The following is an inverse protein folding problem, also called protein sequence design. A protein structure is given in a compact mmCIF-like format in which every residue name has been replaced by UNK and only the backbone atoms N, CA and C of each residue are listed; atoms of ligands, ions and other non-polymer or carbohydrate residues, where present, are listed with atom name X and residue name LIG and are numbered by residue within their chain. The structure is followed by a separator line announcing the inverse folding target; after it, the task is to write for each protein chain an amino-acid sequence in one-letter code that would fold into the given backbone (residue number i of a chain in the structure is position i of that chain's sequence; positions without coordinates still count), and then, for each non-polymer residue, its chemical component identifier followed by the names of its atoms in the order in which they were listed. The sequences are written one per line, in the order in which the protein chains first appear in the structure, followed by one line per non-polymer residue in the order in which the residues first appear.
data_IF_838667435217
#
_entry.id   IF_838667435217
#
_cell.length_a   1.000
_cell.length_b   1.000
_cell.length_c   1.000
_cell.angle_alpha   90.00
_cell.angle_beta   90.00
_cell.angle_gamma   90.00
#
_symmetry.space_group_name_H-M   'P 1'
#
loop_
_entity.id
_entity.type
_entity.pdbx_description
1 polymer ?
#
# COMPACT_ATOMS: atom_id res chain seq x y z
N UNK A 1 -24.26 -3.23 1.78
CA UNK A 1 -22.77 -3.40 1.99
C UNK A 1 -22.08 -2.82 1.56
N UNK A 2 -21.10 -2.14 1.50
CA UNK A 2 -19.90 -1.38 0.46
C UNK A 2 -19.27 -2.54 0.12
N UNK A 3 -18.78 -2.25 -1.21
CA UNK A 3 -18.09 -3.41 -1.78
C UNK A 3 -16.75 -2.67 -1.00
N UNK A 4 -15.46 -3.75 -0.88
CA UNK A 4 -14.28 -3.93 -0.44
C UNK A 4 -13.41 -3.34 -1.87
N UNK A 5 -12.21 -2.40 -1.57
CA UNK A 5 -11.07 -2.56 -2.31
C UNK A 5 -9.72 -2.55 -1.74
N UNK A 6 -8.41 -3.26 -2.12
CA UNK A 6 -7.57 -3.37 -1.71
C UNK A 6 -6.05 -2.04 -2.57
N UNK A 7 -5.89 -1.51 -2.14
CA UNK A 7 -5.38 -0.43 -2.87
C UNK A 7 -3.54 -0.59 -2.46
N UNK A 8 -2.93 -0.57 -3.01
CA UNK A 8 -1.34 -0.78 -3.10
C UNK A 8 -1.19 0.93 -3.17
N UNK A 9 -0.40 0.85 -1.78
CA UNK A 9 -0.64 2.24 -1.29
C UNK A 9 0.84 2.64 -1.08
N UNK A 10 1.22 3.74 -1.75
CA UNK A 10 3.01 4.29 -1.59
C UNK A 10 3.15 5.02 -0.08
N UNK A 11 2.46 5.45 -0.32
CA UNK A 11 2.50 7.13 0.86
C UNK A 11 2.11 8.45 0.27
N UNK A 12 2.74 7.74 -1.14
CA UNK A 12 2.74 9.34 -2.11
C UNK A 12 1.21 10.15 -2.38
N UNK A 13 1.64 10.90 -2.70
CA UNK A 13 0.30 12.02 -3.07
C UNK A 13 -1.15 11.19 -3.98
N UNK A 14 -0.94 11.04 -4.97
CA UNK A 14 -1.19 10.17 -5.90
C UNK A 14 -2.56 9.20 -5.16
N UNK A 15 -1.44 8.31 -4.57
CA UNK A 15 -2.44 7.59 -4.02
C UNK A 15 -2.95 7.36 -2.68
N UNK A 16 -2.66 8.78 -2.01
CA UNK A 16 -3.55 9.30 -0.99
C UNK A 16 -5.25 9.93 -1.48
N UNK A 17 -4.52 10.84 -2.51
CA UNK A 17 -5.76 11.29 -3.07
C UNK A 17 -6.64 9.92 -3.20
N UNK A 18 -6.15 8.67 -4.09
CA UNK A 18 -6.82 8.01 -4.58
C UNK A 18 -7.61 7.37 -3.59
N UNK A 19 -7.45 7.69 -2.27
CA UNK A 19 -8.01 6.79 -0.86
C UNK A 19 -9.80 7.42 -0.95
N UNK A 20 -9.75 8.80 -0.97
CA UNK A 20 -10.86 9.35 -1.02
C UNK A 20 -11.72 9.25 -2.39
N UNK A 21 -11.08 9.33 -3.18
CA UNK A 21 -11.37 9.15 -4.97
C UNK A 21 -12.48 7.63 -4.84
N UNK A 22 -11.57 6.70 -4.34
CA UNK A 22 -12.27 5.33 -4.40
C UNK A 22 -13.50 5.39 -3.55
N UNK A 23 -13.32 5.96 -2.05
CA UNK A 23 -14.64 6.51 -1.08
C UNK A 23 -15.68 6.94 -1.74
N UNK A 24 -15.41 8.14 -2.51
CA UNK A 24 -16.26 9.27 -2.73
C UNK A 24 -17.14 8.75 -3.97
N UNK A 25 -16.33 8.01 -5.08
CA UNK A 25 -16.92 7.98 -6.51
C UNK A 25 -17.54 7.18 -6.88
N UNK A 26 -17.08 5.74 -6.03
CA UNK A 26 -17.83 4.46 -6.25
C UNK A 26 -18.05 4.20 -4.87
N UNK A 27 -18.43 4.90 -3.21
CA UNK A 27 -18.39 3.72 -2.58
C UNK A 27 -17.80 2.73 -2.06
N UNK A 28 -16.87 2.90 -2.02
CA UNK A 28 -15.85 1.66 -1.55
C UNK A 28 -15.54 1.57 -0.39
N UNK A 29 -15.01 0.90 0.81
CA UNK A 29 -14.46 0.75 1.98
C UNK A 29 -12.60 0.35 1.33
N UNK A 30 -11.77 1.54 1.11
CA UNK A 30 -10.77 1.21 0.73
C UNK A 30 -9.83 0.80 2.51
N UNK A 31 -9.07 -0.70 1.39
CA UNK A 31 -8.00 -0.92 2.55
C UNK A 31 -6.40 -1.05 1.72
N UNK A 32 -5.75 -0.31 2.56
CA UNK A 32 -4.43 -0.19 2.05
C UNK A 32 -3.48 -1.27 2.33
N UNK A 33 -2.63 -1.46 1.59
CA UNK A 33 -1.75 -2.68 1.64
C UNK A 33 -0.26 -1.96 1.08
N UNK A 34 0.44 -1.68 2.16
CA UNK A 34 2.36 -1.66 1.68
C UNK A 34 2.94 -2.56 1.69
N UNK A 35 3.91 -2.65 0.54
CA UNK A 35 4.99 -3.87 0.81
C UNK A 35 6.07 -3.17 1.19
N UNK A 36 6.54 -3.27 1.83
CA UNK A 36 8.10 -3.18 2.55
C UNK A 36 9.28 -3.63 1.71
N UNK A 37 10.21 -3.23 0.36
CA UNK A 37 10.89 -4.29 -0.19
C UNK A 37 12.27 -3.69 0.37
N UNK A 38 12.34 -2.57 1.16
CA UNK A 38 13.71 -1.82 1.77
C UNK A 38 13.60 -0.34 1.37
N UNK A 39 12.70 -0.13 0.33
CA UNK A 39 12.51 1.31 0.46
C UNK A 39 11.98 2.27 0.75
N UNK A 40 11.36 2.27 1.85
CA UNK A 40 10.75 2.88 2.66
C UNK A 40 11.00 3.31 3.76
N UNK A 41 11.06 4.76 4.42
CA UNK A 41 11.76 5.59 5.36
C UNK A 41 10.80 5.14 6.67
N UNK A 42 9.27 5.29 6.43
CA UNK A 42 9.19 5.53 7.43
C UNK A 42 7.22 5.10 7.40
N UNK A 43 7.17 3.32 7.97
CA UNK A 43 6.34 2.97 7.57
C UNK A 43 4.54 3.10 8.49
N UNK A 44 5.47 3.57 9.32
CA UNK A 44 4.18 4.03 10.57
C UNK A 44 3.63 5.42 10.53
N UNK A 45 4.61 5.96 9.85
CA UNK A 45 4.14 7.46 9.25
C UNK A 45 2.48 7.12 8.00
N UNK A 46 3.55 6.00 7.10
CA UNK A 46 2.65 5.59 6.06
C UNK A 46 1.16 5.31 6.30
N UNK A 47 1.35 4.50 7.54
CA UNK A 47 0.00 3.84 8.04
C UNK A 47 -0.60 4.63 8.72
N UNK A 48 -0.37 5.71 9.24
CA UNK A 48 -1.11 7.10 10.43
C UNK A 48 -1.81 7.73 8.72
N UNK A 49 -0.48 7.91 7.80
CA UNK A 49 -0.97 8.79 6.96
C UNK A 49 -2.82 8.37 6.22
N UNK A 50 -2.41 7.23 5.84
CA UNK A 50 -3.56 6.36 5.05
C UNK A 50 -5.01 6.08 5.75
N UNK A 51 -5.05 6.15 7.40
CA UNK A 51 -6.27 5.89 8.08
C UNK A 51 -6.53 7.48 8.37
N UNK A 52 -6.10 8.76 8.48
CA UNK A 52 -5.83 9.62 8.29
C UNK A 52 -6.77 10.48 7.03
N UNK A 53 -6.58 9.96 5.73
CA UNK A 53 -6.87 10.03 4.29
C UNK A 53 -8.75 9.57 4.40
N UNK A 54 -8.69 8.15 5.27
CA UNK A 54 -9.73 7.40 4.86
C UNK A 54 -10.19 6.14 4.84
N UNK A 55 -8.80 5.37 5.13
CA UNK A 55 -8.81 3.94 4.27
C UNK A 55 -9.37 3.32 5.78
N UNK A 56 -9.98 2.33 5.65
CA UNK A 56 -10.78 1.50 6.77
C UNK A 56 -9.86 0.27 7.38
N UNK A 57 -8.49 0.18 7.07
CA UNK A 57 -7.53 -0.33 7.52
C UNK A 57 -6.20 -0.30 6.69
N UNK A 58 -5.10 -0.33 7.32
CA UNK A 58 -3.82 -0.21 6.80
C UNK A 58 -2.82 -1.12 7.38
N UNK A 59 -2.30 -2.14 6.47
CA UNK A 59 -1.91 -3.00 6.12
C UNK A 59 -0.11 -2.64 6.00
N UNK A 60 0.66 -2.95 6.46
CA UNK A 60 2.22 -3.53 5.64
C UNK A 60 2.82 -4.88 6.15
N UNK A 61 2.91 -5.32 4.78
CA UNK A 61 3.78 -6.58 4.37
C UNK A 61 5.56 -6.32 4.44
N UNK A 62 6.17 -6.92 5.19
CA UNK A 62 7.52 -6.89 4.56
C UNK A 62 8.03 -8.24 3.63
N UNK A 63 8.12 -7.69 2.90
CA UNK A 63 8.90 -8.88 1.46
C UNK A 63 10.29 -8.33 0.91
N UNK A 64 11.09 -7.96 1.66
CA UNK A 64 12.31 -7.91 1.18
C UNK A 64 12.94 -8.74 1.34
N UNK A 65 13.11 -10.22 1.83
CA UNK A 65 13.70 -11.65 1.86
C UNK A 65 13.00 -11.89 0.48
N UNK A 66 12.23 -11.81 0.35
CA UNK A 66 11.04 -12.18 -0.92
C UNK A 66 11.48 -11.91 -2.13
N UNK A 67 11.03 -10.43 -1.96
CA UNK A 67 11.93 -9.16 -3.06
C UNK A 67 13.62 -9.98 -3.57
N UNK A 68 14.34 -9.87 -2.55
CA UNK A 68 15.74 -10.60 -2.98
C UNK A 68 15.82 -11.52 -3.72
N UNK A 69 14.93 -13.26 -3.07
CA UNK A 69 15.22 -13.81 -3.06
C UNK A 69 14.78 -14.55 -4.79
N UNK A 70 13.40 -14.11 -5.08
CA UNK A 70 12.78 -14.57 -6.07
C UNK A 70 12.32 -13.65 -7.09
N UNK A 71 12.60 -12.47 -7.00
CA UNK A 71 13.64 -11.00 -8.14
C UNK A 71 14.63 -10.59 -8.66
N UNK A 72 15.13 -10.28 -7.36
CA UNK A 72 16.63 -9.89 -7.67
C UNK A 72 17.68 -11.05 -7.88
N UNK A 73 17.58 -11.81 -7.29
CA UNK A 73 18.94 -13.09 -7.48
C UNK A 73 18.12 -13.77 -9.36
N UNK A 74 17.31 -14.11 -8.93
CA UNK A 74 16.49 -15.00 -10.21
C UNK A 74 17.00 -13.38 -11.31
N UNK A 75 16.97 -12.19 -11.43
CA UNK A 75 17.59 -11.22 -12.57
C UNK A 75 19.04 -11.21 -12.42
N UNK A 76 19.51 -11.37 -11.44
CA UNK A 76 21.02 -11.46 -12.14
C UNK A 76 21.81 -12.22 -12.30
N UNK A 77 20.73 -13.76 -12.23
CA UNK A 77 21.20 -14.88 -13.28
C UNK A 77 21.14 -14.68 -14.60
N UNK A 78 20.66 -13.74 -15.19
CA UNK A 78 19.79 -13.97 -16.71
C UNK A 78 21.09 -13.41 -17.86
#
# INVERSE_FOLDING_TARGET
MSDKVVLAYSGGLDTSVAIKWLEESYNLEVITLTVDIGNVPDLEAIMKKALATGATKALVSDAKATFIKSFVFPALQA
#
